data_IF_008329240366
#
_entry.id   IF_008329240366
#
_cell.length_a   1.000
_cell.length_b   1.000
_cell.length_c   1.000
_cell.angle_alpha   90.00
_cell.angle_beta   90.00
_cell.angle_gamma   90.00
#
_symmetry.space_group_name_H-M   'P 1'
#
loop_
_entity.id
_entity.type
_entity.pdbx_description
1 polymer ?
#
# COMPACT_ATOMS: atom_id res chain seq x y z
N UNK A 1 -5.05 -24.36 -13.48
CA UNK A 1 -6.00 -23.60 -13.25
C UNK A 1 -5.52 -22.79 -12.43
N UNK A 2 -5.66 -21.25 -12.91
CA UNK A 2 -5.20 -20.06 -12.41
C UNK A 2 -6.44 -19.34 -12.10
N UNK A 3 -6.60 -19.44 -10.36
CA UNK A 3 -7.73 -18.23 -10.43
C UNK A 3 -7.25 -16.76 -10.39
N UNK A 4 -7.52 -15.85 -11.31
CA UNK A 4 -7.38 -14.48 -11.26
C UNK A 4 -8.16 -13.96 -10.38
N UNK A 5 -7.32 -13.64 -9.32
CA UNK A 5 -8.23 -12.49 -8.36
C UNK A 5 -8.12 -11.46 -8.81
N UNK A 6 -9.40 -11.16 -8.83
CA UNK A 6 -9.06 -9.45 -9.74
C UNK A 6 -8.80 -8.49 -8.28
N UNK A 7 -7.70 -8.11 -8.16
CA UNK A 7 -7.29 -7.32 -7.70
C UNK A 7 -7.74 -5.85 -8.04
N UNK A 8 -7.75 -5.15 -6.90
CA UNK A 8 -8.25 -3.69 -7.49
C UNK A 8 -7.40 -2.87 -7.88
N UNK A 9 -7.89 -2.13 -8.85
CA UNK A 9 -6.95 -0.78 -10.04
C UNK A 9 -7.10 0.07 -8.70
N UNK A 10 -5.95 0.89 -8.91
CA UNK A 10 -5.81 2.16 -8.02
C UNK A 10 -6.29 3.61 -8.74
N UNK A 11 -6.62 2.96 -10.06
CA UNK A 11 -7.27 4.37 -10.99
C UNK A 11 -6.36 4.43 -12.02
N UNK A 12 -4.73 4.58 -11.50
CA UNK A 12 -3.51 5.16 -11.90
C UNK A 12 -2.85 4.42 -12.85
N UNK A 13 -2.75 4.52 -13.83
CA UNK A 13 -1.80 3.10 -14.97
C UNK A 13 -0.37 3.11 -14.57
N UNK A 14 0.12 4.20 -13.96
CA UNK A 14 1.67 3.51 -13.56
C UNK A 14 1.96 2.93 -12.11
N UNK A 15 1.08 3.45 -11.50
CA UNK A 15 0.84 2.68 -9.98
C UNK A 15 0.28 1.15 -10.14
N UNK A 16 -0.96 0.99 -11.64
CA UNK A 16 -1.47 -0.20 -11.32
C UNK A 16 0.12 -1.34 -11.95
N UNK A 17 0.66 -0.41 -13.05
CA UNK A 17 2.10 -1.00 -13.90
C UNK A 17 2.54 -1.43 -12.85
N UNK A 18 3.58 -0.63 -11.96
CA UNK A 18 4.52 -0.85 -10.69
C UNK A 18 3.79 -2.12 -10.07
N UNK A 19 2.95 -2.53 -9.81
CA UNK A 19 2.01 -3.11 -8.58
C UNK A 19 2.30 -4.55 -9.22
N UNK A 20 1.76 -4.21 -10.24
CA UNK A 20 1.95 -5.84 -11.42
C UNK A 20 3.21 -5.88 -11.12
N UNK A 21 4.23 -5.44 -11.80
CA UNK A 21 5.72 -5.32 -11.69
C UNK A 21 5.96 -6.09 -10.93
N UNK A 22 6.19 -5.51 -9.65
CA UNK A 22 6.60 -6.23 -8.03
C UNK A 22 5.25 -7.12 -7.70
N UNK A 23 4.71 -7.68 -8.25
CA UNK A 23 3.74 -8.68 -7.57
C UNK A 23 3.08 -8.02 -6.19
N UNK A 24 2.75 -6.81 -6.23
CA UNK A 24 2.46 -6.72 -4.74
C UNK A 24 0.61 -6.51 -4.92
N UNK A 25 0.15 -6.25 -3.71
CA UNK A 25 -1.09 -6.38 -3.77
C UNK A 25 -2.07 -4.76 -3.33
N UNK A 26 -2.78 -4.29 -3.95
CA UNK A 26 -3.56 -3.56 -3.68
C UNK A 26 -4.76 -3.24 -2.85
N UNK A 27 -4.57 -2.48 -1.87
CA UNK A 27 -5.26 -2.93 -1.06
C UNK A 27 -6.70 -1.33 -0.93
N UNK A 28 -7.74 -1.66 -1.33
CA UNK A 28 -8.62 -0.36 -1.18
C UNK A 28 -8.93 0.28 0.53
N UNK A 29 -8.51 1.32 0.07
CA UNK A 29 -8.49 2.35 1.66
C UNK A 29 -10.00 2.38 2.12
N UNK A 30 -11.18 1.70 2.01
CA UNK A 30 -12.15 1.60 3.06
C UNK A 30 -12.13 0.10 3.50
N UNK A 31 -10.96 -0.75 3.35
CA UNK A 31 -10.90 -2.10 4.31
C UNK A 31 -9.97 -1.41 5.23
N UNK A 32 -9.36 -0.35 5.89
CA UNK A 32 -9.13 0.21 7.04
C UNK A 32 -9.57 0.86 7.83
N UNK A 33 -9.81 0.35 9.00
CA UNK A 33 -10.41 1.01 10.30
C UNK A 33 -9.91 1.62 11.20
N UNK A 34 -10.67 2.20 12.02
CA UNK A 34 -9.75 3.06 13.31
C UNK A 34 -8.57 3.35 12.87
N UNK A 35 -8.32 4.06 11.57
CA UNK A 35 -7.24 4.69 11.42
C UNK A 35 -6.74 6.21 12.27
N UNK A 36 -6.14 5.88 13.23
CA UNK A 36 -5.43 6.71 14.21
C UNK A 36 -3.79 6.93 14.08
N UNK A 37 -3.14 8.53 14.44
CA UNK A 37 -2.40 8.96 14.09
C UNK A 37 -1.52 7.91 14.97
N UNK A 38 -0.14 7.80 14.24
CA UNK A 38 0.85 7.09 15.51
C UNK A 38 1.99 8.32 15.35
N UNK A 39 2.83 8.34 14.31
CA UNK A 39 3.89 9.36 14.39
C UNK A 39 3.76 9.82 13.07
N UNK A 40 5.03 10.97 12.90
CA UNK A 40 5.54 11.70 11.76
C UNK A 40 6.59 11.36 11.77
N UNK A 41 7.65 11.14 10.53
CA UNK A 41 8.61 11.52 10.08
C UNK A 41 9.24 12.82 9.18
N UNK A 42 10.12 12.89 8.87
CA UNK A 42 10.66 13.54 7.42
C UNK A 42 9.79 13.90 6.39
N UNK A 43 9.76 12.23 6.16
CA UNK A 43 9.69 12.23 4.63
C UNK A 43 7.55 11.72 4.57
N UNK A 44 7.41 10.80 5.77
CA UNK A 44 6.15 10.19 6.05
C UNK A 44 5.29 10.10 6.89
N UNK A 45 3.83 10.35 7.17
CA UNK A 45 3.22 10.15 8.42
C UNK A 45 2.75 8.90 8.47
N UNK A 46 2.75 8.40 9.76
CA UNK A 46 2.45 6.94 9.92
C UNK A 46 1.19 6.85 10.96
N UNK A 47 0.40 5.84 10.49
CA UNK A 47 -0.83 5.83 10.82
C UNK A 47 -1.03 3.80 11.61
N UNK A 48 -1.80 3.90 12.88
CA UNK A 48 -1.79 2.83 13.30
C UNK A 48 -3.36 2.62 12.55
N UNK A 49 -3.32 1.57 12.34
CA UNK A 49 -4.92 1.12 11.59
C UNK A 49 -5.44 -0.88 11.87
N UNK A 50 -6.39 -0.67 11.60
CA UNK A 50 -7.02 -2.11 11.62
C UNK A 50 -7.42 -2.77 10.26
N UNK A 51 -6.79 -3.52 9.34
CA UNK A 51 -7.01 -3.75 7.99
C UNK A 51 -8.27 -5.41 8.76
N UNK A 52 -9.02 -4.84 7.71
CA UNK A 52 -10.58 -6.06 7.93
C UNK A 52 -10.15 -6.61 6.73
N UNK A 53 -9.48 -7.63 6.63
CA UNK A 53 -9.54 -8.81 5.51
C UNK A 53 -11.06 -9.32 5.11
N UNK A 54 -11.09 -9.53 3.79
CA UNK A 54 -11.96 -10.46 3.22
C UNK A 54 -12.16 -11.46 3.75
N UNK A 55 -10.44 -12.16 3.38
CA UNK A 55 -10.32 -13.94 4.12
C UNK A 55 -10.74 -14.15 5.64
N UNK A 56 -11.64 -14.70 5.85
CA UNK A 56 -13.03 -15.29 7.00
C UNK A 56 -11.23 -15.92 8.27
N UNK A 57 -10.40 -16.33 7.51
CA UNK A 57 -8.93 -17.20 8.20
C UNK A 57 -8.11 -16.55 8.59
N UNK A 58 -8.18 -15.35 8.13
CA UNK A 58 -6.85 -14.02 8.25
C UNK A 58 -7.38 -13.41 9.68
N UNK A 59 -8.94 -12.94 9.53
CA UNK A 59 -9.17 -11.98 10.39
C UNK A 59 -9.01 -10.85 10.58
N UNK A 60 -9.00 -9.54 11.67
CA UNK A 60 -8.51 -8.20 11.08
C UNK A 60 -7.50 -8.28 11.91
N UNK A 61 -7.01 -7.18 11.39
CA UNK A 61 -5.45 -7.47 11.58
C UNK A 61 -4.86 -6.15 11.95
N UNK A 62 -3.94 -5.41 13.05
CA UNK A 62 -3.65 -4.67 13.42
C UNK A 62 -2.21 -4.16 12.18
N UNK A 63 -1.90 -2.99 11.61
CA UNK A 63 -0.89 -2.72 10.60
C UNK A 63 -1.09 -1.12 11.28
N UNK A 64 0.26 -0.91 10.06
CA UNK A 64 0.78 0.38 9.70
C UNK A 64 0.73 0.88 8.84
N UNK A 65 0.16 1.95 8.97
CA UNK A 65 -0.42 2.97 7.46
C UNK A 65 0.82 3.99 7.33
N UNK A 66 1.49 3.40 6.36
CA UNK A 66 2.42 4.43 5.98
C UNK A 66 2.10 5.57 4.50
N UNK A 67 1.90 7.11 4.99
CA UNK A 67 1.31 7.57 4.20
C UNK A 67 2.57 8.69 3.30
N UNK A 68 3.31 8.54 2.46
CA UNK A 68 4.30 9.77 2.25
C UNK A 68 3.38 11.40 2.27
N UNK A 69 4.30 11.82 2.31
CA UNK A 69 3.93 13.45 2.88
C UNK A 69 3.53 14.91 1.03
N UNK A 70 4.45 13.66 0.47
CA UNK A 70 4.55 14.56 -1.23
C UNK A 70 4.32 13.17 -2.27
N UNK A 71 2.90 12.46 -1.79
CA UNK A 71 2.77 11.78 -3.71
C UNK A 71 2.74 11.99 -4.55
N UNK A 72 2.40 13.34 -4.66
CA UNK A 72 1.89 14.15 -6.05
C UNK A 72 2.79 14.59 -6.80
N UNK A 73 4.26 14.90 -5.86
CA UNK A 73 4.86 15.73 -6.92
C UNK A 73 6.06 14.53 -7.29
N UNK A 74 6.10 13.01 -6.66
CA UNK A 74 7.24 12.42 -6.57
C UNK A 74 6.89 11.07 -6.75
N UNK A 75 5.91 10.71 -7.23
CA UNK A 75 5.63 9.21 -7.33
C UNK A 75 6.93 8.45 -7.91
N UNK A 76 7.51 9.03 -8.71
CA UNK A 76 8.82 8.26 -9.45
C UNK A 76 10.00 8.31 -8.87
N UNK A 77 10.40 9.27 -7.98
CA UNK A 77 11.29 8.96 -6.88
C UNK A 77 10.98 8.02 -5.49
N UNK A 78 9.98 7.86 -5.60
CA UNK A 78 9.33 6.46 -4.41
C UNK A 78 9.53 5.37 -5.11
N UNK A 79 8.91 5.10 -6.56
CA UNK A 79 9.19 3.93 -7.35
C UNK A 79 10.96 3.76 -7.43
N UNK A 80 11.85 5.02 -7.52
CA UNK A 80 12.96 4.83 -7.93
C UNK A 80 13.63 4.26 -6.68
N UNK A 81 12.99 4.71 -5.25
CA UNK A 81 14.04 4.81 -3.93
C UNK A 81 13.66 3.12 -3.78
N UNK A 82 12.49 2.45 -4.38
CA UNK A 82 11.64 0.87 -4.17
C UNK A 82 12.66 0.21 -4.89
N UNK A 83 13.26 0.33 -6.28
CA UNK A 83 14.29 -0.46 -7.12
C UNK A 83 15.68 -0.16 -6.68
N UNK A 84 15.84 0.66 -5.17
CA UNK A 84 17.06 0.37 -4.74
C UNK A 84 17.33 -0.53 -3.66
N UNK A 85 16.66 -0.67 -3.21
CA UNK A 85 16.31 -2.00 -1.51
C UNK A 85 16.10 -3.48 -2.29
N UNK A 86 16.21 -3.75 -3.57
CA UNK A 86 16.04 -4.96 -4.28
C UNK A 86 17.23 -5.59 -4.74
N UNK A 87 18.14 -5.05 -4.70
CA UNK A 87 19.87 -4.91 -4.65
C UNK A 87 20.51 -5.48 -3.99
N UNK A 88 20.25 -5.98 -2.59
CA UNK A 88 21.17 -6.67 -1.72
C UNK A 88 21.00 -8.21 -1.18
#
# INVERSE_FOLDING_TARGET
MIVSYEFGKSENAILDKFIEEKRLKWIPYNQFKNVEYFDKGGFSTVYKTIWLSKDKDIGNIEVALKCLNNLNENLDEFLNEWDCHENV
#
